data_IF_405509731894
#
_entry.id   IF_405509731894
#
_cell.length_a   1.000
_cell.length_b   1.000
_cell.length_c   1.000
_cell.angle_alpha   90.00
_cell.angle_beta   90.00
_cell.angle_gamma   90.00
#
_symmetry.space_group_name_H-M   'P 1'
#
loop_
_entity.id
_entity.type
_entity.pdbx_description
1 polymer ?
#
# COMPACT_ATOMS: atom_id res chain seq x y z
N UNK A 1 7.57 -2.81 10.62
CA UNK A 1 6.67 -4.04 10.52
C UNK A 1 6.23 -4.06 9.42
N UNK A 2 6.13 -3.13 8.59
CA UNK A 2 5.36 -3.76 7.00
C UNK A 2 6.60 -4.21 6.29
N UNK A 3 7.75 -3.92 6.74
CA UNK A 3 8.66 -4.72 5.36
C UNK A 3 9.17 -6.39 5.57
N UNK A 4 9.04 -6.73 6.60
CA UNK A 4 9.46 -8.33 6.91
C UNK A 4 8.18 -9.40 6.01
N UNK A 5 6.77 -8.53 5.96
CA UNK A 5 5.63 -9.07 5.11
C UNK A 5 5.97 -8.67 3.67
N UNK A 6 6.18 -8.08 3.05
CA UNK A 6 6.78 -7.70 1.45
C UNK A 6 7.48 -8.80 1.36
N UNK A 7 9.06 -8.47 2.27
CA UNK A 7 9.77 -9.69 2.20
C UNK A 7 9.36 -11.39 1.77
N UNK A 8 8.42 -11.55 3.01
CA UNK A 8 7.98 -12.96 2.85
C UNK A 8 6.90 -13.20 1.72
N UNK A 9 6.67 -12.41 0.84
CA UNK A 9 5.55 -12.37 0.10
C UNK A 9 6.13 -12.57 -1.15
N UNK A 10 7.65 -11.71 -1.53
CA UNK A 10 8.76 -12.16 -2.30
C UNK A 10 8.77 -13.47 -2.58
N UNK A 11 9.15 -13.74 -1.30
CA UNK A 11 9.70 -15.09 -0.83
C UNK A 11 8.82 -16.78 -1.64
N UNK A 12 7.64 -16.22 -0.80
CA UNK A 12 6.44 -17.14 -1.47
C UNK A 12 6.64 -16.93 -3.19
N UNK A 13 6.38 -16.08 -3.48
CA UNK A 13 6.08 -15.88 -4.80
C UNK A 13 7.07 -16.59 -5.77
N UNK A 14 8.70 -16.88 -5.20
CA UNK A 14 9.59 -16.91 -5.70
C UNK A 14 9.91 -18.98 -5.95
N UNK A 15 9.13 -19.24 -4.41
CA UNK A 15 9.16 -20.73 -4.28
C UNK A 15 7.88 -21.06 -4.89
N UNK A 16 6.70 -20.87 -5.16
CA UNK A 16 5.34 -20.89 -6.07
C UNK A 16 5.75 -20.65 -7.28
N UNK A 17 6.89 -19.56 -8.02
CA UNK A 17 6.87 -19.34 -9.55
C UNK A 17 6.71 -20.80 -10.69
N UNK A 18 7.12 -21.96 -10.34
CA UNK A 18 7.19 -22.76 -10.49
C UNK A 18 5.66 -23.79 -10.70
N UNK A 19 4.63 -23.40 -10.19
CA UNK A 19 3.36 -23.96 -9.77
C UNK A 19 2.27 -22.99 -10.28
N UNK A 20 2.91 -21.75 -10.39
CA UNK A 20 1.77 -20.35 -11.05
C UNK A 20 2.10 -20.63 -12.60
N UNK A 21 2.93 -21.17 -13.54
CA UNK A 21 2.59 -21.76 -14.87
C UNK A 21 1.61 -22.84 -15.14
N UNK A 22 0.77 -23.13 -14.20
CA UNK A 22 0.27 -24.24 -14.49
C UNK A 22 -1.27 -23.82 -13.47
N UNK A 23 -1.86 -22.31 -13.60
CA UNK A 23 -2.69 -21.73 -12.70
C UNK A 23 -3.10 -21.22 -14.11
N UNK A 24 -5.05 -21.58 -14.43
CA UNK A 24 -5.39 -21.49 -15.14
C UNK A 24 -6.02 -19.89 -14.66
N UNK A 25 -4.99 -18.51 -14.57
CA UNK A 25 -5.18 -17.61 -13.97
C UNK A 25 -5.85 -16.98 -14.50
N UNK A 26 -7.12 -16.06 -15.35
CA UNK A 26 -7.40 -15.21 -15.99
C UNK A 26 -6.80 -13.44 -16.55
N UNK A 27 -5.25 -14.14 -15.81
CA UNK A 27 -5.00 -12.27 -15.73
C UNK A 27 -3.68 -12.52 -16.03
N UNK A 28 -2.60 -11.81 -16.61
CA UNK A 28 -0.82 -11.98 -16.81
C UNK A 28 -0.18 -12.34 -15.59
N UNK A 29 0.62 -12.82 -15.40
CA UNK A 29 1.33 -12.78 -14.16
C UNK A 29 2.38 -10.93 -14.72
N UNK A 30 2.92 -10.35 -15.70
CA UNK A 30 3.15 -9.39 -15.85
C UNK A 30 1.94 -7.96 -15.27
N UNK A 31 0.84 -8.14 -14.94
CA UNK A 31 0.06 -7.09 -14.52
C UNK A 31 0.37 -7.32 -13.18
N UNK A 32 0.93 -8.15 -12.26
CA UNK A 32 0.73 -8.45 -10.68
C UNK A 32 2.17 -7.81 -10.86
N UNK A 33 3.63 -7.99 -11.36
CA UNK A 33 4.75 -7.38 -11.46
C UNK A 33 4.60 -5.88 -11.80
N UNK A 34 4.03 -5.49 -12.97
CA UNK A 34 4.42 -4.03 -13.08
C UNK A 34 3.05 -3.35 -11.76
N UNK A 35 2.13 -3.89 -11.48
CA UNK A 35 1.31 -3.03 -10.16
C UNK A 35 2.22 -3.13 -8.91
N UNK A 36 3.23 -4.57 -8.46
CA UNK A 36 3.24 -4.68 -7.41
C UNK A 36 4.76 -3.34 -7.66
N UNK A 37 5.28 -3.46 -8.16
CA UNK A 37 6.54 -2.42 -8.75
C UNK A 37 6.17 -0.94 -8.49
N UNK A 38 5.23 -0.96 -9.59
CA UNK A 38 4.67 0.85 -9.21
C UNK A 38 4.27 1.39 -7.64
N UNK A 39 3.86 0.42 -7.08
CA UNK A 39 3.28 0.46 -5.57
C UNK A 39 4.34 0.71 -4.95
N UNK A 40 5.49 0.04 -4.96
CA UNK A 40 6.54 -0.32 -4.37
C UNK A 40 7.34 1.10 -4.25
N UNK A 41 7.48 1.50 -5.64
CA UNK A 41 7.97 2.52 -5.36
C UNK A 41 7.68 3.64 -5.41
N UNK A 42 5.94 3.98 -5.13
CA UNK A 42 5.28 5.17 -4.97
C UNK A 42 5.47 5.25 -3.53
N UNK A 43 5.29 4.01 -2.44
CA UNK A 43 5.65 3.28 -1.23
C UNK A 43 7.06 4.36 -0.61
N UNK A 44 8.21 3.28 -1.29
CA UNK A 44 9.72 3.62 -1.22
C UNK A 44 9.99 6.15 -0.95
N UNK A 45 8.99 6.18 -2.33
CA UNK A 45 9.11 8.06 -2.63
C UNK A 45 8.56 8.57 -1.28
N UNK A 46 7.31 7.47 -1.34
CA UNK A 46 6.66 8.65 0.21
C UNK A 46 7.11 8.25 1.60
N UNK A 47 7.87 7.30 1.71
CA UNK A 47 8.62 6.56 3.03
C UNK A 47 9.62 7.23 2.75
N UNK A 48 10.43 7.72 1.74
CA UNK A 48 11.46 8.49 1.89
C UNK A 48 10.91 10.08 1.83
N UNK A 49 10.41 10.45 1.21
CA UNK A 49 9.63 12.16 1.78
C UNK A 49 9.62 12.31 3.40
N UNK A 50 8.93 11.21 3.62
CA UNK A 50 8.49 11.03 5.22
C UNK A 50 9.98 11.33 6.18
N UNK A 51 10.66 10.23 5.62
CA UNK A 51 12.13 10.65 6.42
C UNK A 51 13.17 11.77 6.10
N UNK A 52 12.58 12.68 5.38
CA UNK A 52 13.50 13.51 4.80
C UNK A 52 12.74 14.59 5.43
N UNK A 53 11.54 14.84 6.11
CA UNK A 53 10.61 15.40 6.93
C UNK A 53 9.79 16.75 5.51
N UNK A 54 9.37 16.16 3.96
CA UNK A 54 9.28 17.27 3.25
C UNK A 54 7.82 17.67 3.01
N UNK A 55 7.28 18.48 3.19
CA UNK A 55 5.27 19.01 3.58
C UNK A 55 4.53 18.40 2.47
N UNK A 56 5.20 18.03 1.22
CA UNK A 56 4.39 17.57 0.60
C UNK A 56 4.12 15.83 1.11
N UNK A 57 4.98 15.27 1.66
CA UNK A 57 5.40 13.87 2.01
C UNK A 57 3.83 13.14 3.06
N UNK A 58 3.17 13.81 3.79
CA UNK A 58 1.73 13.65 4.85
C UNK A 58 0.49 13.56 3.43
N UNK A 59 0.45 14.20 2.79
CA UNK A 59 -0.36 14.30 1.87
C UNK A 59 -0.33 13.27 0.38
N UNK A 60 0.74 13.40 0.35
CA UNK A 60 0.95 11.89 -1.15
C UNK A 60 1.07 10.64 -0.20
N UNK A 61 1.28 10.76 0.99
CA UNK A 61 1.17 8.92 1.98
C UNK A 61 -0.18 8.83 2.01
N UNK A 62 -1.25 10.24 2.37
CA UNK A 62 -2.64 9.75 2.43
C UNK A 62 -3.42 9.66 0.67
N UNK A 63 -2.95 10.32 0.08
CA UNK A 63 -3.31 9.57 -1.73
C UNK A 63 -2.66 8.32 -1.51
N UNK A 64 -1.57 7.86 -1.34
CA UNK A 64 -0.98 6.68 -1.41
C UNK A 64 -1.84 5.46 -0.86
N UNK A 65 -2.13 5.98 0.56
CA UNK A 65 -3.22 5.04 1.05
C UNK A 65 -4.77 4.73 0.13
N UNK A 66 -5.21 5.81 -0.34
CA UNK A 66 -6.27 5.80 -0.70
C UNK A 66 -6.72 4.65 -1.95
N UNK A 67 -5.78 5.34 -2.93
CA UNK A 67 -4.93 5.09 -4.09
C UNK A 67 -4.92 3.25 -3.85
N UNK A 68 -3.85 2.90 -2.97
CA UNK A 68 -3.89 1.35 -2.49
C UNK A 68 -4.96 0.76 -2.65
N UNK A 69 -5.84 1.35 -1.66
CA UNK A 69 -7.23 0.84 -1.09
C UNK A 69 -7.85 0.76 -2.16
N UNK A 70 -8.04 1.21 -3.04
CA UNK A 70 -9.32 1.23 -4.17
C UNK A 70 -8.78 0.47 -5.34
N UNK A 71 -7.70 0.46 -5.53
CA UNK A 71 -6.58 -0.89 -6.09
C UNK A 71 -7.09 -2.18 -5.58
N UNK A 72 -6.75 -2.56 -4.52
CA UNK A 72 -6.59 -3.62 -3.79
C UNK A 72 -8.60 -4.26 -4.03
N UNK A 73 -9.51 -3.17 -4.09
CA UNK A 73 -10.70 -3.24 -3.98
C UNK A 73 -11.01 -3.86 -5.40
N UNK A 74 -10.51 -3.29 -6.51
CA UNK A 74 -10.95 -3.36 -7.77
C UNK A 74 -10.38 -4.39 -8.18
N UNK A 75 -8.98 -5.02 -7.77
CA UNK A 75 -8.28 -5.81 -8.07
C UNK A 75 -9.75 -7.22 -7.54
N UNK A 76 -9.88 -7.02 -6.52
CA UNK A 76 -10.30 -8.14 -5.87
C UNK A 76 -12.11 -8.46 -6.41
N UNK A 77 -12.82 -7.33 -6.71
CA UNK A 77 -14.12 -6.94 -7.58
C UNK A 77 -13.89 -8.03 -8.86
N UNK A 78 -12.84 -7.96 -9.38
CA UNK A 78 -12.63 -8.06 -10.66
C UNK A 78 -11.51 -9.91 -10.59
N UNK A 79 -11.38 -9.98 -9.65
CA UNK A 79 -10.37 -11.00 -10.03
C UNK A 79 -10.64 -12.58 -9.04
N UNK A 80 -11.33 -11.49 -7.89
CA UNK A 80 -11.54 -12.86 -6.87
C UNK A 80 -12.62 -12.94 -6.74
N UNK A 81 -13.98 -12.99 -7.63
CA UNK A 81 -15.00 -13.20 -8.11
C UNK A 81 -14.72 -14.77 -8.33
N UNK A 82 -14.31 -15.86 -7.91
CA UNK A 82 -14.51 -17.53 -8.51
C UNK A 82 -15.10 -17.67 -7.24
N UNK A 83 -15.97 -17.87 -7.37
CA UNK A 83 -16.79 -18.34 -6.43
C UNK A 83 -16.17 -19.84 -5.46
N UNK A 84 -14.73 -20.12 -5.50
CA UNK A 84 -14.71 -21.65 -4.71
C UNK A 84 -14.05 -21.02 -3.73
N UNK A 85 -13.97 -19.89 -3.30
CA UNK A 85 -13.09 -19.64 -1.80
C UNK A 85 -14.38 -18.41 -0.86
N UNK A 86 -14.67 -19.05 0.15
CA UNK A 86 -15.63 -17.63 0.95
C UNK A 86 -14.67 -17.23 1.78
N UNK A 87 -14.20 -15.84 1.22
CA UNK A 87 -13.36 -14.49 1.28
C UNK A 87 -14.07 -13.88 2.43
N UNK A 88 -13.32 -14.04 3.38
CA UNK A 88 -13.64 -13.07 4.51
C UNK A 88 -13.71 -11.56 4.29
N UNK A 89 -14.57 -11.37 3.34
CA UNK A 89 -14.58 -9.46 2.59
C UNK A 89 -14.82 -8.81 3.91
N UNK A 90 -15.47 -8.66 4.66
CA UNK A 90 -15.77 -7.87 6.26
C UNK A 90 -15.13 -8.24 6.85
N UNK A 91 -14.34 -8.77 7.20
CA UNK A 91 -12.69 -8.69 7.78
C UNK A 91 -12.09 -8.05 7.72
N UNK A 92 -11.50 -7.86 6.34
CA UNK A 92 -10.68 -7.09 5.28
C UNK A 92 -10.89 -5.95 5.73
N UNK A 93 -12.62 -5.26 4.72
CA UNK A 93 -12.78 -4.28 4.84
C UNK A 93 -12.96 -3.51 6.08
N UNK A 94 -12.85 -4.33 7.20
CA UNK A 94 -12.65 -4.02 8.83
C UNK A 94 -11.60 -3.02 9.34
N UNK A 95 -10.87 -4.18 9.01
CA UNK A 95 -9.13 -4.23 9.57
C UNK A 95 -8.56 -3.24 8.13
N UNK A 96 -8.73 -3.10 6.85
CA UNK A 96 -8.13 -1.87 6.02
C UNK A 96 -8.56 -0.60 6.60
N UNK A 97 -9.82 -0.17 6.80
CA UNK A 97 -10.80 0.76 7.68
C UNK A 97 -10.37 1.14 8.44
N UNK A 98 -9.67 0.02 9.70
CA UNK A 98 -8.96 0.42 11.21
C UNK A 98 -7.44 0.80 10.63
N UNK A 99 -6.79 0.48 9.82
CA UNK A 99 -5.57 0.91 9.22
C UNK A 99 -5.47 2.30 8.82
N UNK A 100 -6.13 2.67 8.29
CA UNK A 100 -7.31 3.83 7.26
C UNK A 100 -6.85 4.83 8.30
N UNK A 101 -7.83 4.38 9.26
CA UNK A 101 -8.37 5.18 10.50
C UNK A 101 -6.72 6.06 11.51
N UNK A 102 -6.28 4.85 11.64
CA UNK A 102 -5.23 5.13 12.36
C UNK A 102 -4.00 5.51 11.80
N UNK A 103 -3.51 5.63 10.05
CA UNK A 103 -2.77 6.03 9.52
C UNK A 103 -3.48 7.74 9.40
N UNK A 104 -4.48 8.23 9.32
CA UNK A 104 -5.46 9.48 9.61
C UNK A 104 -4.70 9.96 10.53
N UNK A 105 -5.30 9.22 11.76
CA UNK A 105 -4.73 10.16 13.09
C UNK A 105 -3.31 10.43 13.28
N UNK A 106 -2.74 9.17 13.26
CA UNK A 106 -1.00 9.76 13.15
C UNK A 106 -0.90 11.13 12.29
N UNK A 107 -1.16 11.13 11.01
CA UNK A 107 -1.20 12.04 10.31
C UNK A 107 -1.67 13.20 10.80
N UNK A 108 -2.91 13.19 11.30
CA UNK A 108 -3.52 14.27 11.77
C UNK A 108 -3.19 15.34 12.94
N UNK A 109 -2.41 13.90 13.88
CA UNK A 109 -1.75 14.49 15.13
C UNK A 109 -0.85 15.56 15.45
N UNK A 110 -1.44 16.80 16.34
CA UNK A 110 -0.70 17.98 15.82
C UNK A 110 0.79 18.17 16.01
N UNK A 111 1.36 17.22 17.00
CA UNK A 111 2.44 16.89 17.00
C UNK A 111 3.22 16.36 15.25
N UNK A 112 2.47 15.84 14.78
CA UNK A 112 3.29 15.82 13.39
C UNK A 112 3.36 16.97 12.74
N UNK A 113 1.64 18.13 12.33
CA UNK A 113 1.55 18.83 11.37
C UNK A 113 2.46 20.31 12.09
N UNK A 114 3.27 20.18 13.45
CA UNK A 114 3.60 21.38 13.78
C UNK A 114 5.07 20.59 13.59
N UNK A 115 5.52 20.01 13.32
CA UNK A 115 6.88 19.11 12.81
C UNK A 115 7.05 19.65 11.09
N UNK A 116 6.00 19.41 10.34
CA UNK A 116 6.31 19.27 9.40
C UNK A 116 6.17 21.22 8.67
N UNK A 117 5.66 21.80 9.54
CA UNK A 117 5.26 23.17 9.40
C UNK A 117 6.36 24.28 9.63
N UNK A 118 6.84 23.82 10.74
CA UNK A 118 8.59 24.31 11.27
C UNK A 118 9.53 23.89 9.68
N UNK A 119 9.30 22.22 9.48
CA UNK A 119 10.58 22.15 8.08
C UNK A 119 9.97 23.24 6.72
N UNK A 120 8.74 23.58 6.70
CA UNK A 120 8.73 24.34 5.52
C UNK A 120 8.98 25.98 5.48
N UNK A 121 8.84 26.23 6.55
CA UNK A 121 9.24 27.81 7.27
C UNK A 121 10.45 27.61 6.90
N UNK A 122 11.54 26.79 7.23
CA UNK A 122 13.18 26.96 6.69
C UNK A 122 13.49 26.83 5.65
N UNK A 123 12.83 25.71 4.66
CA UNK A 123 13.25 26.08 3.41
C UNK A 123 13.07 27.13 2.63
N UNK A 124 12.31 28.46 2.92
CA UNK A 124 11.93 29.42 2.19
C UNK A 124 12.59 30.49 2.66
N UNK A 125 13.69 30.77 3.87
CA UNK A 125 14.82 31.72 4.54
C UNK A 125 16.23 31.04 4.19
#
# INVERSE_FOLDING_TARGET
MFTGLQVLRLWVALQQAAQLANLPLPVPAGYFALSAGLWALAAAATAYGLARQRAWAPNATRGLALGYTAFQWADRLLLQNNGLHKHPWVFQAVWGAVCLSVLFVILATPAVQAYYRNTAIRSEG
#
